data_IF_871141639139
#
_entry.id   IF_871141639139
#
_cell.length_a   1.000
_cell.length_b   1.000
_cell.length_c   1.000
_cell.angle_alpha   90.00
_cell.angle_beta   90.00
_cell.angle_gamma   90.00
#
_symmetry.space_group_name_H-M   'P 1'
#
loop_
_entity.id
_entity.type
_entity.pdbx_description
1 polymer ?
#
# COMPACT_ATOMS: atom_id res chain seq x y z
N UNK A 1 -18.45 0.42 16.84
CA UNK A 1 -17.00 0.57 16.77
C UNK A 1 -15.93 -0.27 17.17
N UNK A 2 -15.95 -0.11 18.84
CA UNK A 2 -15.19 -1.13 19.62
C UNK A 2 -15.40 -2.92 18.98
N UNK A 3 -16.63 -3.33 18.87
CA UNK A 3 -16.60 -4.59 18.39
C UNK A 3 -16.74 -4.84 16.91
N UNK A 4 -16.74 -3.80 15.96
CA UNK A 4 -16.53 -4.20 14.58
C UNK A 4 -15.12 -3.83 14.26
N UNK A 5 -14.10 -3.31 15.33
CA UNK A 5 -12.91 -3.44 14.93
C UNK A 5 -12.34 -4.41 15.39
N UNK A 6 -13.00 -5.51 16.74
CA UNK A 6 -12.80 -6.68 16.81
C UNK A 6 -13.57 -7.80 15.63
N UNK A 7 -14.08 -7.69 15.28
CA UNK A 7 -14.33 -8.41 14.01
C UNK A 7 -13.89 -8.23 12.30
N UNK A 8 -12.87 -7.05 12.91
CA UNK A 8 -12.24 -6.36 11.58
C UNK A 8 -10.89 -7.60 11.79
N UNK A 9 -10.18 -7.37 13.26
CA UNK A 9 -8.83 -8.31 13.85
C UNK A 9 -9.01 -9.68 13.55
N UNK A 10 -10.11 -9.95 13.67
CA UNK A 10 -10.58 -11.50 13.34
C UNK A 10 -10.37 -12.20 12.21
N UNK A 11 -11.09 -11.22 11.20
CA UNK A 11 -10.79 -12.02 9.76
C UNK A 11 -9.43 -11.24 9.25
N UNK A 12 -8.85 -10.28 9.69
CA UNK A 12 -7.58 -10.08 9.51
C UNK A 12 -6.24 -11.57 9.99
N UNK A 13 -6.93 -11.84 11.23
CA UNK A 13 -5.62 -12.66 11.59
C UNK A 13 -6.43 -14.18 11.08
N UNK A 14 -7.31 -14.28 10.93
CA UNK A 14 -7.79 -15.61 9.88
C UNK A 14 -6.97 -15.66 8.17
N UNK A 15 -6.48 -14.25 7.96
CA UNK A 15 -5.96 -14.44 6.83
C UNK A 15 -4.14 -14.35 7.12
N UNK A 16 -3.40 -13.94 7.97
CA UNK A 16 -2.40 -14.78 8.58
C UNK A 16 -2.28 -15.79 8.64
N UNK A 17 -3.10 -16.59 9.04
CA UNK A 17 -3.36 -18.09 9.65
C UNK A 17 -3.24 -19.14 8.39
N UNK A 18 -3.89 -18.09 7.48
CA UNK A 18 -4.01 -18.68 6.11
C UNK A 18 -3.06 -19.10 5.41
N UNK A 19 -1.83 -17.83 5.28
CA UNK A 19 -0.60 -17.63 4.84
C UNK A 19 0.40 -17.98 5.21
N UNK A 20 0.41 -18.79 6.05
CA UNK A 20 1.66 -19.65 6.71
C UNK A 20 1.36 -21.09 6.01
N UNK A 21 0.31 -21.46 5.23
CA UNK A 21 0.47 -22.81 4.55
C UNK A 21 0.40 -22.18 3.31
N UNK A 22 1.63 -22.46 2.70
CA UNK A 22 1.60 -22.26 1.17
C UNK A 22 1.20 -22.88 0.31
N UNK A 23 0.30 -22.60 -0.78
CA UNK A 23 -0.45 -23.98 -1.47
C UNK A 23 0.88 -24.39 -2.43
N UNK A 24 0.99 -25.89 -2.35
CA UNK A 24 2.01 -26.36 -4.03
C UNK A 24 2.34 -25.54 -5.56
N UNK A 25 0.57 -25.06 -5.59
CA UNK A 25 0.61 -24.97 -7.06
C UNK A 25 0.49 -23.22 -6.99
N UNK A 26 0.80 -22.58 -5.54
CA UNK A 26 0.82 -21.23 -5.44
C UNK A 26 -0.23 -20.57 -5.31
N UNK A 27 0.01 -19.08 -4.98
CA UNK A 27 -1.28 -18.82 -4.36
C UNK A 27 -1.98 -18.15 -5.85
N UNK A 28 -3.41 -18.02 -5.64
CA UNK A 28 -4.82 -17.98 -6.51
C UNK A 28 -5.57 -17.05 -5.86
N UNK A 29 -5.77 -15.82 -6.60
CA UNK A 29 -6.77 -14.53 -6.53
C UNK A 29 -8.09 -15.46 -5.95
N UNK A 30 -9.10 -14.06 -5.73
CA UNK A 30 -10.47 -14.53 -5.36
C UNK A 30 -10.94 -14.64 -6.32
N UNK A 31 -10.33 -14.08 -8.21
CA UNK A 31 -11.17 -14.60 -9.36
C UNK A 31 -10.63 -15.80 -9.97
N UNK A 32 -10.05 -16.50 -8.94
CA UNK A 32 -9.46 -17.66 -9.65
C UNK A 32 -8.11 -17.78 -10.74
N UNK A 33 -7.63 -16.16 -11.00
CA UNK A 33 -6.26 -16.15 -11.19
C UNK A 33 -5.24 -16.73 -10.57
N UNK A 34 -4.05 -16.91 -11.12
CA UNK A 34 -2.88 -17.36 -10.33
C UNK A 34 -2.58 -15.93 -9.81
N UNK A 35 -2.10 -16.13 -9.01
CA UNK A 35 -1.32 -14.63 -8.24
C UNK A 35 -0.15 -14.36 -8.57
N UNK A 36 -0.01 -13.15 -9.35
CA UNK A 36 1.45 -12.69 -10.10
C UNK A 36 2.59 -12.75 -9.46
N UNK A 37 2.55 -12.66 -8.73
CA UNK A 37 3.75 -12.74 -7.47
C UNK A 37 4.21 -13.85 -6.77
N UNK A 38 3.99 -14.99 -7.46
CA UNK A 38 3.85 -16.70 -6.86
C UNK A 38 5.60 -17.10 -6.94
N UNK A 39 6.73 -15.97 -7.77
CA UNK A 39 7.84 -16.17 -7.79
C UNK A 39 8.92 -15.01 -7.74
N UNK A 40 9.11 -15.16 -5.99
CA UNK A 40 9.69 -13.82 -5.82
C UNK A 40 11.18 -13.27 -6.10
N UNK A 41 11.50 -13.48 -7.06
CA UNK A 41 12.40 -13.57 -8.04
C UNK A 41 12.22 -12.97 -9.21
N UNK A 42 11.44 -13.57 -10.19
CA UNK A 42 10.68 -12.89 -11.03
C UNK A 42 9.25 -12.87 -11.24
N UNK A 43 8.75 -11.98 -10.66
CA UNK A 43 7.67 -11.22 -10.74
C UNK A 43 7.42 -9.82 -11.00
N UNK A 44 6.07 -9.98 -12.21
CA UNK A 44 5.70 -8.81 -12.82
C UNK A 44 5.18 -7.20 -11.69
N UNK A 45 5.55 -6.12 -12.23
CA UNK A 45 5.31 -4.84 -11.36
C UNK A 45 3.45 -4.69 -11.73
N UNK A 46 2.96 -4.55 -10.57
CA UNK A 46 1.71 -4.14 -10.12
C UNK A 46 1.40 -2.95 -9.36
N UNK A 47 -0.05 -2.04 -9.86
CA UNK A 47 -0.13 -0.95 -9.08
C UNK A 47 -1.83 -1.34 -9.41
N UNK A 48 -2.48 -1.70 -8.20
CA UNK A 48 -4.03 -1.39 -7.52
C UNK A 48 -4.36 -0.21 -6.73
N UNK A 49 -5.39 0.60 -7.09
CA UNK A 49 -6.21 1.39 -6.07
C UNK A 49 -7.38 0.44 -5.74
N UNK A 50 -7.63 1.27 -4.60
CA UNK A 50 -8.41 0.81 -3.41
C UNK A 50 -9.43 2.37 -3.36
N UNK A 51 -9.09 3.11 -3.38
CA UNK A 51 -9.93 4.03 -2.77
C UNK A 51 -9.74 4.90 -3.23
N UNK A 52 -10.32 6.73 -3.19
CA UNK A 52 -10.45 7.92 -4.27
C UNK A 52 -11.30 8.11 -5.17
N UNK A 53 -11.48 9.02 -6.09
CA UNK A 53 -12.66 9.22 -6.68
C UNK A 53 -13.56 8.09 -7.37
N UNK A 54 -12.70 6.92 -8.08
CA UNK A 54 -13.84 5.62 -8.47
C UNK A 54 -13.44 4.43 -7.50
N UNK A 55 -13.36 4.75 -6.03
CA UNK A 55 -13.28 3.51 -4.94
C UNK A 55 -14.06 3.62 -4.59
N UNK A 56 -14.58 3.14 -2.97
CA UNK A 56 -15.78 3.19 -1.88
C UNK A 56 -15.37 4.58 -1.56
N UNK A 57 -16.99 5.05 -1.15
CA UNK A 57 -16.89 6.51 -0.17
C UNK A 57 -17.19 5.94 1.18
N UNK A 58 -17.13 6.86 2.38
CA UNK A 58 -17.64 6.65 3.97
C UNK A 58 -19.42 6.51 3.52
N UNK A 59 -19.39 6.30 4.84
CA UNK A 59 -20.88 6.35 5.26
C UNK A 59 -21.42 7.51 4.94
N UNK A 60 -21.35 8.44 4.91
CA UNK A 60 -21.63 9.48 4.72
C UNK A 60 -21.82 10.03 2.97
N UNK A 61 -21.31 9.64 2.18
CA UNK A 61 -21.17 9.42 1.02
C UNK A 61 -19.99 10.28 0.40
N UNK A 62 -19.01 10.36 1.61
CA UNK A 62 -17.57 11.45 1.23
C UNK A 62 -16.94 10.51 0.57
N UNK A 63 -16.08 11.14 -0.66
CA UNK A 63 -15.00 10.57 -1.13
C UNK A 63 -13.72 10.38 0.00
N UNK A 64 -13.52 8.98 0.05
CA UNK A 64 -12.03 9.02 1.05
C UNK A 64 -10.15 9.25 0.04
N UNK A 65 -9.55 9.60 0.77
CA UNK A 65 -8.19 9.53 0.18
C UNK A 65 -8.08 8.98 -0.25
N UNK A 66 -6.86 8.77 -1.84
CA UNK A 66 -6.81 7.77 -2.68
C UNK A 66 -5.62 6.61 -1.57
N UNK A 67 -5.79 5.46 -2.12
CA UNK A 67 -5.78 4.25 -1.46
C UNK A 67 -4.73 3.46 -2.63
N UNK A 68 -3.50 3.56 -3.04
CA UNK A 68 -3.23 2.15 -3.69
C UNK A 68 -1.85 1.69 -3.37
N UNK A 69 -1.70 0.72 -4.26
CA UNK A 69 -0.61 -0.28 -3.62
C UNK A 69 0.19 -0.68 -4.68
N UNK A 70 1.43 -0.42 -4.93
CA UNK A 70 2.57 -1.05 -5.89
C UNK A 70 3.41 -2.20 -5.17
N UNK A 71 3.78 -2.73 -6.23
CA UNK A 71 4.91 -4.09 -6.52
C UNK A 71 5.37 -3.78 -7.16
N UNK A 72 7.17 -3.30 -7.59
CA UNK A 72 7.90 -3.64 -8.34
C UNK A 72 7.88 -4.99 -8.97
N UNK A 73 8.69 -4.95 -10.43
CA UNK A 73 8.67 -5.56 -11.12
C UNK A 73 10.25 -6.18 -10.58
N UNK A 74 10.74 -7.39 -10.70
CA UNK A 74 11.64 -8.15 -10.19
C UNK A 74 12.39 -9.29 -11.11
N UNK A 75 13.33 -9.20 -12.11
CA UNK A 75 13.96 -10.35 -12.62
C UNK A 75 15.36 -10.86 -11.72
N UNK A 76 15.12 -12.28 -12.51
CA UNK A 76 16.56 -12.59 -12.08
C UNK A 76 17.95 -12.23 -12.78
N UNK A 77 18.82 -11.68 -12.01
CA UNK A 77 19.91 -10.95 -12.66
C UNK A 77 20.63 -9.13 -12.26
N UNK A 78 18.59 -8.66 -11.89
CA UNK A 78 19.38 -7.11 -11.60
C UNK A 78 18.92 -6.71 -10.02
N UNK A 79 19.64 -6.41 -9.66
CA UNK A 79 19.96 -5.50 -8.25
C UNK A 79 18.53 -4.91 -8.12
N UNK A 80 18.24 -5.05 -7.36
CA UNK A 80 16.22 -4.11 -6.77
C UNK A 80 16.62 -3.25 -5.18
N UNK A 81 17.89 -3.13 -5.03
CA UNK A 81 18.70 -2.08 -4.04
C UNK A 81 16.93 -1.89 -3.19
N UNK A 82 16.51 -2.63 -2.25
CA UNK A 82 16.01 -2.90 -0.93
C UNK A 82 14.77 -2.12 -1.12
N UNK A 83 14.99 -1.00 0.11
CA UNK A 83 14.00 0.03 0.94
C UNK A 83 14.32 1.71 -0.35
N UNK A 84 15.45 1.43 -0.57
CA UNK A 84 16.23 2.55 -1.83
C UNK A 84 15.32 2.49 -2.92
N UNK A 85 15.50 1.63 -3.45
CA UNK A 85 15.00 1.00 -4.53
C UNK A 85 13.48 1.37 -4.80
N UNK A 86 12.81 0.67 -3.43
CA UNK A 86 10.97 1.13 -3.08
C UNK A 86 11.08 2.46 -3.37
N UNK A 87 11.53 2.87 -2.62
CA UNK A 87 11.10 4.65 -2.00
C UNK A 87 11.32 5.31 -3.89
N UNK A 88 12.34 4.85 -4.34
CA UNK A 88 12.64 5.32 -5.68
C UNK A 88 11.11 5.35 -6.72
N UNK A 89 11.05 3.65 -6.24
CA UNK A 89 9.63 3.63 -7.37
C UNK A 89 8.61 4.05 -7.13
N UNK A 90 8.22 4.33 -5.73
CA UNK A 90 7.28 5.21 -5.41
C UNK A 90 7.18 6.76 -5.54
N UNK A 91 8.27 7.36 -5.49
CA UNK A 91 8.27 8.74 -5.85
C UNK A 91 8.23 8.97 -7.45
N UNK A 92 8.77 7.77 -8.02
CA UNK A 92 7.91 8.04 -9.96
C UNK A 92 6.87 7.47 -10.14
N UNK A 93 5.52 6.75 -9.42
CA UNK A 93 4.69 6.61 -9.82
C UNK A 93 3.92 7.00 -9.35
N UNK A 94 4.32 8.21 -8.42
CA UNK A 94 3.82 9.07 -7.27
C UNK A 94 3.27 10.55 -8.57
N UNK A 95 4.57 10.45 -9.01
CA UNK A 95 4.66 11.77 -10.23
C UNK A 95 3.95 11.82 -11.42
N UNK A 96 3.38 10.11 -11.71
CA UNK A 96 2.55 9.98 -12.72
C UNK A 96 1.15 9.84 -12.33
N UNK A 97 0.77 9.67 -11.34
CA UNK A 97 -0.50 9.38 -10.81
C UNK A 97 -1.22 10.13 -9.82
N UNK A 98 -0.47 11.22 -9.05
CA UNK A 98 -1.27 12.12 -8.39
C UNK A 98 -0.03 13.23 -8.32
N UNK A 99 1.45 13.29 -8.75
CA UNK A 99 2.35 14.68 -9.08
C UNK A 99 2.56 15.20 -8.21
N UNK A 100 2.41 14.90 -6.47
CA UNK A 100 2.48 15.86 -5.43
C UNK A 100 3.81 16.60 -5.20
N UNK A 101 3.44 17.57 -4.78
CA UNK A 101 4.95 18.67 -4.55
C UNK A 101 5.42 18.32 -3.22
N UNK A 102 4.65 17.57 -1.86
CA UNK A 102 5.46 17.07 -0.88
C UNK A 102 5.21 15.45 -1.03
N UNK A 103 5.94 14.80 -0.45
CA UNK A 103 6.34 13.03 0.00
C UNK A 103 6.56 13.01 1.44
N UNK A 104 5.53 12.53 2.52
CA UNK A 104 5.91 12.51 3.59
C UNK A 104 6.18 10.29 3.52
N UNK A 105 7.42 10.22 3.73
CA UNK A 105 7.78 8.39 4.30
C UNK A 105 7.83 8.25 5.48
N UNK A 106 6.93 7.19 5.78
CA UNK A 106 6.70 6.36 7.10
C UNK A 106 7.17 4.93 6.88
N UNK A 107 7.58 4.65 8.09
CA UNK A 107 8.13 3.36 8.51
C UNK A 107 6.56 2.32 9.05
N UNK A 108 6.83 0.95 8.68
CA UNK A 108 5.94 0.36 9.53
C UNK A 108 5.13 -0.08 11.05
N UNK A 109 6.60 0.37 11.14
CA UNK A 109 6.51 0.24 13.44
C UNK A 109 6.04 1.77 13.73
N UNK A 110 5.62 2.94 12.58
CA UNK A 110 4.99 4.49 13.18
C UNK A 110 3.73 4.16 12.58
N UNK A 111 3.27 5.36 13.35
CA UNK A 111 1.86 5.88 13.09
C UNK A 111 1.47 7.06 13.13
N UNK A 112 0.60 8.12 13.19
CA UNK A 112 0.35 9.46 12.86
C UNK A 112 -0.30 9.22 14.16
N UNK A 113 -0.26 10.07 15.64
CA UNK A 113 -0.97 10.07 16.22
C UNK A 113 -1.15 11.50 16.43
N UNK A 114 -1.35 12.73 15.62
CA UNK A 114 -1.74 13.95 15.78
C UNK A 114 -2.07 13.95 14.47
N UNK A 115 -3.36 14.30 13.95
CA UNK A 115 -3.87 14.86 12.61
C UNK A 115 -3.64 16.35 12.23
N UNK A 116 -3.23 17.08 12.82
CA UNK A 116 -2.41 18.16 12.61
C UNK A 116 -0.79 18.15 12.52
N UNK A 117 0.25 17.15 12.23
CA UNK A 117 1.35 16.69 11.92
C UNK A 117 1.59 17.86 10.68
N UNK A 118 0.93 16.91 9.86
CA UNK A 118 1.10 17.46 8.32
C UNK A 118 0.94 19.08 8.11
N UNK A 119 0.09 19.45 8.91
CA UNK A 119 -0.61 20.96 9.03
C UNK A 119 0.98 21.47 8.85
N UNK A 120 1.21 21.39 9.99
CA UNK A 120 2.51 21.84 11.09
C UNK A 120 3.45 22.05 10.07
N UNK A 121 4.19 20.57 9.82
CA UNK A 121 5.24 20.16 8.72
C UNK A 121 5.00 21.33 7.51
N UNK A 122 4.20 21.49 6.86
CA UNK A 122 3.54 22.34 5.44
C UNK A 122 3.82 24.03 6.22
N UNK A 123 3.25 24.27 7.35
CA UNK A 123 3.29 25.29 7.65
C UNK A 123 4.56 25.93 7.97
N UNK A 124 5.75 25.23 8.47
CA UNK A 124 6.63 25.36 9.02
C UNK A 124 7.96 26.05 7.85
N UNK A 125 7.74 25.22 7.12
CA UNK A 125 8.59 25.39 5.63
C UNK A 125 8.07 26.95 5.16
N UNK A 126 6.92 27.49 5.28
CA UNK A 126 6.72 28.71 4.82
C UNK A 126 7.46 29.62 5.53
N UNK A 127 8.11 29.63 6.54
CA UNK A 127 8.73 30.62 7.52
C UNK A 127 10.06 30.66 7.69
N UNK A 128 10.60 29.92 7.25
CA UNK A 128 12.10 29.90 6.24
C UNK A 128 12.26 30.16 4.83
#
# INVERSE_FOLDING_TARGET
MNRDYKEYKVRVNALVAKAQNIPDEGWTMQDGTSWPGNSPHDDPGMVRVFLGHSGAHDIDGNELPWLGYVSREKRPGYTHHKKDGAMNALVRVSAVLTNTPYILNLACDHYVNNSEAVREGIESRKRL
#
